data_IF_905382776964
#
_entry.id   IF_905382776964
#
_cell.length_a   1.000
_cell.length_b   1.000
_cell.length_c   1.000
_cell.angle_alpha   90.00
_cell.angle_beta   90.00
_cell.angle_gamma   90.00
#
_symmetry.space_group_name_H-M   'P 1'
#
loop_
_entity.id
_entity.type
_entity.pdbx_description
1 polymer ?
#
# COMPACT_ATOMS: atom_id res chain seq x y z
N UNK A 1 -26.08 15.24 9.13
CA UNK A 1 -26.22 15.21 10.97
C UNK A 1 -25.36 13.91 11.17
N UNK A 2 -24.09 13.66 11.48
CA UNK A 2 -23.60 12.34 12.00
C UNK A 2 -24.47 12.01 13.53
N UNK A 3 -24.71 10.82 13.30
CA UNK A 3 -25.45 10.16 14.93
C UNK A 3 -24.10 9.73 15.13
N UNK A 4 -23.90 10.52 16.30
CA UNK A 4 -22.98 10.11 17.21
C UNK A 4 -23.20 8.64 17.73
N UNK A 5 -22.80 7.63 17.53
CA UNK A 5 -22.99 6.31 18.12
C UNK A 5 -21.92 6.68 19.90
N UNK A 6 -23.15 6.39 20.63
CA UNK A 6 -22.83 6.93 22.07
C UNK A 6 -21.71 5.78 22.35
N UNK A 7 -20.48 6.56 23.07
CA UNK A 7 -19.55 6.00 23.11
C UNK A 7 -19.24 4.51 24.01
N UNK A 8 -20.71 4.78 25.18
CA UNK A 8 -20.86 2.93 25.42
C UNK A 8 -20.98 2.19 24.65
N UNK A 9 -21.49 2.10 23.41
CA UNK A 9 -21.76 1.04 22.77
C UNK A 9 -20.16 0.86 22.03
N UNK A 10 -19.26 1.45 22.05
CA UNK A 10 -17.83 0.98 21.65
C UNK A 10 -17.32 -0.06 22.57
N UNK A 11 -17.60 0.53 23.65
CA UNK A 11 -17.23 -0.50 25.12
C UNK A 11 -17.47 -1.84 25.14
N UNK A 12 -19.03 -2.13 23.95
CA UNK A 12 -19.27 -3.32 24.11
C UNK A 12 -19.26 -4.26 22.48
N UNK A 13 -18.78 -3.19 21.72
CA UNK A 13 -18.44 -4.04 20.42
C UNK A 13 -17.56 -4.95 20.88
N UNK A 14 -17.88 -6.28 20.12
CA UNK A 14 -17.22 -7.28 20.77
C UNK A 14 -15.45 -7.15 20.09
N UNK A 15 -16.02 -6.17 18.57
CA UNK A 15 -14.12 -6.65 18.10
C UNK A 15 -13.38 -5.19 19.14
N UNK A 16 -13.80 -4.56 19.73
CA UNK A 16 -13.08 -3.97 20.24
C UNK A 16 -12.15 -4.80 21.68
N UNK A 17 -13.00 -5.55 22.19
CA UNK A 17 -12.92 -6.68 23.02
C UNK A 17 -11.98 -7.92 23.06
N UNK A 18 -12.27 -8.36 21.81
CA UNK A 18 -11.72 -9.47 21.00
C UNK A 18 -10.16 -8.92 20.08
N UNK A 19 -10.41 -7.83 19.91
CA UNK A 19 -8.77 -6.85 19.81
C UNK A 19 -7.77 -6.08 20.82
N UNK A 20 -8.31 -6.42 22.14
CA UNK A 20 -7.75 -6.15 23.35
C UNK A 20 -7.42 -7.40 23.38
N UNK A 21 -8.05 -8.23 23.88
CA UNK A 21 -7.44 -9.83 24.32
C UNK A 21 -6.42 -10.35 23.06
N UNK A 22 -6.27 -10.19 22.12
CA UNK A 22 -5.20 -10.37 21.14
C UNK A 22 -4.00 -9.43 21.14
N UNK A 23 -4.63 -8.14 21.39
CA UNK A 23 -3.36 -7.35 21.47
C UNK A 23 -2.28 -8.08 23.01
N UNK A 24 -3.08 -7.81 23.90
CA UNK A 24 -2.21 -8.48 24.99
C UNK A 24 -1.85 -9.56 25.49
N UNK A 25 -2.42 -11.06 24.34
CA UNK A 25 -1.79 -11.86 24.37
C UNK A 25 -0.78 -11.76 23.18
N UNK A 26 -0.86 -10.86 22.37
CA UNK A 26 0.56 -10.78 22.06
C UNK A 26 1.90 -10.62 22.43
N UNK A 27 1.50 -9.57 23.36
CA UNK A 27 2.57 -8.75 23.89
C UNK A 27 3.05 -10.28 25.48
N UNK A 28 1.73 -10.56 26.11
CA UNK A 28 2.59 -11.45 27.17
C UNK A 28 2.86 -13.37 26.69
N UNK A 29 2.31 -13.40 25.63
CA UNK A 29 2.61 -14.91 25.16
C UNK A 29 2.89 -14.81 23.42
N UNK A 30 3.55 -14.11 23.02
CA UNK A 30 3.71 -13.71 21.42
C UNK A 30 4.37 -15.31 20.25
N UNK A 31 4.62 -16.35 21.08
CA UNK A 31 4.46 -17.09 20.76
C UNK A 31 3.00 -18.16 20.16
N UNK A 32 2.16 -17.70 21.06
CA UNK A 32 0.46 -17.93 20.70
C UNK A 32 0.21 -17.20 19.39
N UNK A 33 0.54 -16.33 19.80
CA UNK A 33 0.09 -14.76 19.02
C UNK A 33 0.78 -15.45 17.55
N UNK A 34 1.71 -15.53 17.34
CA UNK A 34 2.66 -16.09 16.30
C UNK A 34 1.90 -17.40 15.35
N UNK A 35 1.53 -18.34 16.59
CA UNK A 35 0.69 -19.52 15.85
C UNK A 35 -0.39 -19.01 15.41
N UNK A 36 -1.21 -18.16 15.63
CA UNK A 36 -2.62 -17.64 15.75
C UNK A 36 -2.22 -17.13 14.16
N UNK A 37 -1.07 -16.06 14.20
CA UNK A 37 -0.78 -15.27 12.77
C UNK A 37 -1.33 -14.23 13.43
N UNK A 38 -1.62 -14.16 14.81
CA UNK A 38 -2.06 -12.29 14.96
C UNK A 38 -0.75 -11.61 15.27
N UNK A 39 -0.84 -10.23 14.42
CA UNK A 39 0.24 -9.45 14.15
C UNK A 39 -0.34 -8.15 14.38
N UNK A 40 0.20 -7.31 15.17
CA UNK A 40 -0.80 -5.53 15.44
C UNK A 40 0.14 -4.84 15.52
N UNK A 41 1.71 -4.95 15.88
CA UNK A 41 2.62 -4.20 16.24
C UNK A 41 3.63 -3.99 15.22
N UNK A 42 3.71 -2.74 13.92
CA UNK A 42 4.05 -2.12 13.13
C UNK A 42 5.36 -1.30 13.58
N UNK A 43 6.21 -1.64 13.09
CA UNK A 43 7.59 -0.50 13.02
C UNK A 43 8.23 -1.16 12.13
N UNK A 44 9.87 -0.20 12.00
CA UNK A 44 10.91 -0.33 11.17
C UNK A 44 11.49 -1.79 12.18
N UNK A 45 12.11 -2.53 10.46
CA UNK A 45 12.97 -3.69 10.68
C UNK A 45 14.45 -3.08 11.27
N UNK A 46 15.34 -3.70 12.06
CA UNK A 46 16.50 -3.45 12.21
C UNK A 46 17.64 -3.13 10.98
N UNK A 47 16.98 -4.47 9.98
CA UNK A 47 17.81 -4.27 8.82
C UNK A 47 17.61 -3.39 7.60
N UNK A 48 16.68 -2.71 7.75
CA UNK A 48 15.78 -1.96 6.68
C UNK A 48 17.04 -1.20 6.12
N UNK A 49 17.20 -1.64 4.49
CA UNK A 49 17.87 -0.84 4.08
C UNK A 49 17.09 0.49 2.82
N UNK A 50 17.10 1.57 3.64
CA UNK A 50 16.67 2.67 2.77
C UNK A 50 17.26 3.11 1.06
N UNK A 51 16.09 3.21 0.38
CA UNK A 51 16.36 3.88 -0.99
C UNK A 51 15.87 4.89 -1.61
N UNK A 52 15.12 5.44 -1.26
CA UNK A 52 14.89 6.77 -1.23
C UNK A 52 14.38 7.30 0.19
N UNK A 53 14.39 8.84 0.05
CA UNK A 53 13.53 9.16 1.45
C UNK A 53 13.64 10.86 0.27
N UNK A 54 12.45 11.37 -0.14
CA UNK A 54 12.30 12.67 -0.59
C UNK A 54 11.41 13.41 -0.67
N UNK A 55 11.34 14.78 -0.66
CA UNK A 55 10.20 15.52 -0.20
C UNK A 55 10.18 15.96 -1.83
N UNK A 56 8.93 16.26 -2.27
CA UNK A 56 8.89 16.80 -3.85
C UNK A 56 7.12 17.90 -3.60
N UNK A 57 7.39 18.77 -4.32
CA UNK A 57 6.30 20.24 -4.22
C UNK A 57 5.81 19.76 -5.29
N UNK A 58 4.34 19.81 -4.81
CA UNK A 58 3.48 19.41 -6.26
C UNK A 58 3.11 20.45 -7.10
N UNK A 59 3.47 20.04 -8.21
CA UNK A 59 3.67 20.42 -9.67
C UNK A 59 2.24 22.24 -9.94
N UNK A 60 1.27 21.16 -9.18
CA UNK A 60 -0.13 22.04 -9.16
C UNK A 60 -0.20 23.76 -7.94
N UNK A 61 0.63 23.00 -7.11
CA UNK A 61 0.72 24.65 -6.31
C UNK A 61 1.74 25.92 -6.99
N UNK A 62 2.29 25.10 -8.33
CA UNK A 62 3.48 26.18 -9.23
C UNK A 62 2.21 27.15 -10.46
N UNK A 63 2.91 28.08 -10.80
CA UNK A 63 2.47 28.94 -11.98
C UNK A 63 2.77 27.77 -13.41
N UNK A 64 1.42 27.83 -13.79
CA UNK A 64 0.57 28.39 -14.00
C UNK A 64 -0.87 28.38 -13.74
N UNK A 65 -0.67 26.69 -12.51
CA UNK A 65 -1.78 25.49 -12.01
C UNK A 65 -2.08 26.86 -10.87
N UNK A 66 -1.29 27.13 -10.18
CA UNK A 66 -1.95 27.49 -8.58
C UNK A 66 -2.74 27.90 -8.43
N UNK A 67 -3.62 28.87 -9.12
CA UNK A 67 -5.13 29.92 -8.75
C UNK A 67 -6.17 28.66 -8.86
N UNK A 68 -5.52 27.20 -10.01
CA UNK A 68 -6.78 26.42 -10.33
C UNK A 68 -6.66 25.26 -8.66
N UNK A 69 -5.38 24.79 -8.50
CA UNK A 69 -5.32 24.20 -7.35
C UNK A 69 -5.62 25.11 -5.77
N UNK A 70 -5.61 26.27 -5.69
CA UNK A 70 -6.29 27.40 -4.79
C UNK A 70 -7.16 26.53 -4.62
N UNK A 71 -8.62 27.38 -6.23
CA UNK A 71 -9.31 26.81 -5.98
C UNK A 71 -10.21 25.52 -5.72
N UNK A 72 -9.28 24.10 -5.75
CA UNK A 72 -9.52 23.10 -5.57
C UNK A 72 -9.67 22.31 -4.59
N UNK A 73 -8.53 23.08 -3.46
CA UNK A 73 -8.21 22.72 -2.16
C UNK A 73 -9.54 23.54 -1.37
N UNK A 74 -9.98 24.45 -1.90
CA UNK A 74 -11.19 24.65 -1.33
C UNK A 74 -12.53 23.96 -1.19
N UNK A 75 -12.43 23.58 -2.56
CA UNK A 75 -13.45 22.68 -2.81
C UNK A 75 -13.41 21.18 -2.23
N UNK A 76 -12.07 20.46 -1.89
CA UNK A 76 -11.94 19.22 -1.68
C UNK A 76 -11.75 19.55 -0.01
N UNK A 77 -13.03 19.27 0.08
CA UNK A 77 -13.11 19.56 2.15
C UNK A 77 -12.45 18.46 3.07
N UNK A 78 -11.80 17.19 2.78
CA UNK A 78 -11.14 16.51 3.47
C UNK A 78 -9.45 17.00 3.82
N UNK A 79 -9.82 18.22 4.53
CA UNK A 79 -8.37 18.26 5.53
C UNK A 79 -7.28 18.60 5.35
N UNK A 80 -6.83 20.08 4.72
CA UNK A 80 -5.75 20.31 4.96
C UNK A 80 -5.83 21.61 6.08
N UNK A 81 -5.25 20.64 7.28
CA UNK A 81 -4.60 21.07 8.69
C UNK A 81 -3.39 22.03 8.92
N UNK A 82 -2.99 22.26 7.63
CA UNK A 82 -1.55 22.93 7.32
C UNK A 82 -1.36 23.26 6.04
N UNK A 83 -1.82 24.74 5.41
CA UNK A 83 -1.55 24.87 4.31
C UNK A 83 -0.07 24.37 3.70
N UNK A 84 0.79 24.21 4.04
CA UNK A 84 2.43 23.96 4.03
C UNK A 84 2.13 22.42 3.55
N UNK A 85 1.84 21.24 4.39
CA UNK A 85 2.05 20.17 4.52
C UNK A 85 0.92 20.02 2.81
N UNK A 86 -0.07 20.94 2.61
CA UNK A 86 -0.74 20.47 1.50
C UNK A 86 -0.26 20.61 0.21
N UNK A 87 1.17 21.21 0.32
CA UNK A 87 2.28 21.41 -0.99
C UNK A 87 2.99 20.50 -1.34
N UNK A 88 3.38 19.34 -0.40
CA UNK A 88 4.34 18.29 -0.21
C UNK A 88 3.88 17.08 -0.26
N UNK A 89 4.86 16.30 -1.04
CA UNK A 89 4.21 14.98 -0.91
C UNK A 89 5.63 14.29 -0.37
N UNK A 90 5.84 13.71 0.88
CA UNK A 90 6.98 12.74 1.18
C UNK A 90 6.66 11.38 0.58
N UNK A 91 7.76 11.06 -0.03
CA UNK A 91 8.28 9.84 -0.80
C UNK A 91 8.85 8.96 0.23
N UNK A 92 9.00 7.69 0.79
CA UNK A 92 9.99 7.01 1.57
C UNK A 92 9.67 5.56 1.19
N UNK A 93 11.03 4.86 0.76
CA UNK A 93 11.10 3.66 -0.16
C UNK A 93 12.24 2.56 0.67
N UNK A 94 11.64 1.88 1.33
CA UNK A 94 13.09 1.15 1.96
C UNK A 94 13.04 -0.68 1.09
N UNK A 95 13.67 -1.62 0.83
CA UNK A 95 13.68 -2.89 1.14
C UNK A 95 14.16 -3.82 2.38
N UNK A 96 13.28 -4.15 3.07
CA UNK A 96 13.36 -5.03 4.67
C UNK A 96 12.93 -6.28 4.88
N UNK A 97 13.53 -6.95 5.21
CA UNK A 97 13.65 -8.67 5.59
C UNK A 97 14.70 -9.42 6.53
N UNK A 98 14.60 -10.70 6.66
CA UNK A 98 13.38 -11.65 5.69
C UNK A 98 11.97 -11.36 6.33
N UNK A 99 10.84 -11.87 5.40
CA UNK A 99 9.47 -11.70 5.87
C UNK A 99 8.47 -12.68 5.67
N UNK A 100 7.52 -12.81 6.37
CA UNK A 100 6.83 -13.36 5.71
C UNK A 100 5.38 -12.61 5.39
N UNK A 101 4.63 -12.67 4.21
CA UNK A 101 3.66 -12.40 3.61
C UNK A 101 2.36 -13.47 4.04
N UNK A 102 1.54 -13.10 5.14
CA UNK A 102 -0.12 -13.95 5.50
C UNK A 102 -1.01 -13.35 4.42
N UNK A 103 -2.05 -14.85 3.58
CA UNK A 103 -2.40 -14.21 2.58
C UNK A 103 -3.85 -13.26 3.17
N UNK A 104 -4.21 -13.55 4.47
CA UNK A 104 -5.60 -13.65 4.99
C UNK A 104 -5.05 -11.88 5.60
N UNK A 105 -4.19 -11.12 5.79
CA UNK A 105 -3.86 -9.59 6.30
C UNK A 105 -3.52 -9.15 4.62
N UNK A 106 -2.68 -9.72 4.09
CA UNK A 106 -1.67 -9.45 3.24
C UNK A 106 -0.70 -8.26 3.16
N UNK A 107 -0.13 -8.65 4.93
CA UNK A 107 1.08 -7.71 5.47
C UNK A 107 2.25 -8.31 5.66
N UNK A 108 3.41 -7.80 5.05
CA UNK A 108 4.74 -7.94 5.54
C UNK A 108 5.26 -8.25 7.00
N UNK A 109 5.48 -8.93 7.37
CA UNK A 109 5.72 -9.51 8.64
C UNK A 109 7.42 -10.37 8.71
N UNK A 110 8.45 -9.57 9.61
CA UNK A 110 9.12 -10.01 10.03
C UNK A 110 9.21 -11.31 10.59
N UNK A 111 9.86 -12.34 9.88
CA UNK A 111 10.10 -13.73 10.12
C UNK A 111 10.46 -14.25 11.92
N UNK A 112 11.19 -13.18 12.18
CA UNK A 112 12.16 -13.67 13.69
C UNK A 112 11.29 -12.92 14.79
N UNK A 113 10.94 -11.37 14.74
CA UNK A 113 10.01 -11.01 15.84
C UNK A 113 8.71 -10.94 15.67
N UNK A 114 7.61 -11.20 14.81
CA UNK A 114 6.23 -10.71 14.30
C UNK A 114 5.78 -9.59 14.28
N UNK A 115 7.00 -8.55 13.83
CA UNK A 115 6.41 -7.26 13.56
C UNK A 115 6.35 -7.09 12.16
N UNK A 116 4.93 -5.92 12.13
CA UNK A 116 4.46 -5.92 10.64
C UNK A 116 5.41 -5.18 10.41
N UNK A 117 6.09 -4.98 9.28
CA UNK A 117 6.82 -3.68 8.51
C UNK A 117 5.88 -2.16 8.07
N UNK A 118 7.29 -1.56 8.97
CA UNK A 118 6.26 -0.61 8.88
C UNK A 118 7.63 1.34 8.93
N UNK A 119 7.11 2.27 8.20
CA UNK A 119 8.39 3.06 9.19
C UNK A 119 8.91 3.88 10.52
N UNK A 120 7.05 3.84 10.96
CA UNK A 120 6.86 4.04 11.77
C UNK A 120 6.58 3.09 13.41
N UNK A 121 6.76 2.92 14.78
CA UNK A 121 6.03 2.51 15.16
C UNK A 121 4.65 2.40 15.73
N UNK A 122 3.72 1.75 15.61
CA UNK A 122 2.07 1.92 15.28
C UNK A 122 1.68 0.66 16.29
N UNK A 123 0.47 0.56 16.60
CA UNK A 123 -0.41 -0.73 16.53
C UNK A 123 -1.82 -0.53 15.45
N UNK A 124 -1.52 -1.49 14.73
CA UNK A 124 -2.61 -1.28 13.56
C UNK A 124 -4.05 -1.59 14.01
N UNK A 125 -4.74 -0.91 14.00
CA UNK A 125 -6.65 -1.37 14.10
C UNK A 125 -7.06 -3.08 13.73
N UNK A 126 -7.41 -3.29 14.34
CA UNK A 126 -8.31 -4.41 14.39
C UNK A 126 -9.33 -3.96 13.50
N UNK A 127 -9.73 -5.40 12.16
CA UNK A 127 -9.85 -5.01 11.16
C UNK A 127 -8.97 -6.06 9.85
N UNK A 128 -9.57 -5.28 8.84
CA UNK A 128 -8.54 -6.08 7.08
C UNK A 128 -7.23 -6.40 7.53
N UNK A 129 -6.65 -5.60 8.77
CA UNK A 129 -4.97 -5.47 8.14
C UNK A 129 -4.93 -6.15 10.08
N UNK A 130 -5.51 -6.62 10.44
CA UNK A 130 -4.97 -7.24 11.78
C UNK A 130 -6.42 -8.07 12.14
N UNK A 131 -5.95 -9.28 12.37
CA UNK A 131 -7.00 -10.30 12.98
C UNK A 131 -6.24 -11.70 12.90
N UNK A 132 -6.81 -13.02 13.68
CA UNK A 132 -6.36 -14.21 13.81
C UNK A 132 -6.45 -15.17 12.70
N UNK A 133 -5.76 -15.68 12.00
CA UNK A 133 -5.94 -16.89 11.08
C UNK A 133 -4.60 -17.63 11.54
N UNK A 134 -5.16 -18.84 12.18
CA UNK A 134 -4.25 -20.00 11.71
C UNK A 134 -3.35 -20.78 10.31
N UNK A 135 -2.81 -20.89 10.26
CA UNK A 135 -1.81 -21.41 9.29
C UNK A 135 -2.28 -23.03 9.27
N UNK A 136 -2.72 -23.78 7.91
CA UNK A 136 -2.97 -25.21 8.18
C UNK A 136 -1.46 -25.77 6.89
N UNK A 137 -2.17 -24.44 5.54
CA UNK A 137 -1.02 -24.91 4.36
C UNK A 137 0.49 -24.79 4.51
N UNK A 138 1.16 -25.72 4.30
CA UNK A 138 2.88 -25.72 3.96
C UNK A 138 2.79 -24.18 3.37
N UNK A 139 4.08 -23.38 4.01
CA UNK A 139 4.59 -22.03 3.81
C UNK A 139 5.38 -22.40 2.43
N UNK A 140 5.21 -21.66 1.30
CA UNK A 140 5.94 -21.48 -0.06
C UNK A 140 7.06 -20.34 0.57
N UNK A 141 7.98 -20.32 -0.46
CA UNK A 141 9.30 -19.70 -0.59
C UNK A 141 9.16 -19.35 -1.91
N UNK A 142 9.97 -18.03 -2.02
CA UNK A 142 10.01 -17.09 -3.35
C UNK A 142 11.19 -16.81 -3.10
N UNK A 143 12.30 -16.60 -4.18
CA UNK A 143 13.88 -15.82 -4.31
C UNK A 143 13.55 -14.22 -4.52
N UNK A 144 12.40 -13.82 -4.59
CA UNK A 144 11.80 -12.23 -5.71
C UNK A 144 11.57 -11.55 -4.41
N UNK A 145 12.12 -10.30 -4.15
CA UNK A 145 11.42 -9.17 -3.41
C UNK A 145 10.03 -9.36 -3.53
N UNK A 146 9.21 -9.73 -2.30
CA UNK A 146 7.70 -9.14 -2.17
C UNK A 146 7.53 -8.15 -2.02
N UNK A 147 6.21 -7.27 -2.64
CA UNK A 147 5.13 -6.25 -2.41
C UNK A 147 3.90 -6.87 -2.31
N UNK A 148 3.56 -6.67 -0.84
CA UNK A 148 2.18 -7.04 -0.22
C UNK A 148 1.32 -6.04 -0.81
N UNK A 149 0.37 -6.24 -1.65
CA UNK A 149 -0.60 -5.43 -2.13
C UNK A 149 -1.76 -5.42 -0.96
N UNK A 150 -2.16 -4.28 -0.47
CA UNK A 150 -3.44 -4.45 0.31
C UNK A 150 -4.72 -4.74 -0.22
N UNK A 151 -5.48 -5.36 0.85
CA UNK A 151 -7.15 -5.42 -0.10
C UNK A 151 -7.67 -4.25 -0.01
N UNK A 152 -7.44 -2.96 -0.93
CA UNK A 152 -8.25 -1.79 -1.11
C UNK A 152 -9.14 -2.04 -1.83
N UNK A 153 -10.58 -1.40 -1.46
CA UNK A 153 -11.52 -0.96 -1.42
C UNK A 153 -11.69 0.10 -3.52
N UNK A 154 -10.59 1.08 -2.77
CA UNK A 154 -11.04 1.88 -3.76
C UNK A 154 -9.62 1.75 -4.80
N UNK A 155 -9.87 1.92 -6.24
CA UNK A 155 -9.38 1.28 -7.34
C UNK A 155 -8.23 2.56 -7.11
N UNK A 156 -8.38 3.84 -7.04
CA UNK A 156 -7.67 5.09 -7.24
C UNK A 156 -6.34 5.14 -5.87
N UNK A 157 -6.58 4.83 -4.33
CA UNK A 157 -5.76 4.73 -3.64
C UNK A 157 -4.83 3.73 -3.84
N UNK A 158 -5.15 2.55 -4.82
CA UNK A 158 -4.27 0.98 -4.98
C UNK A 158 -3.53 1.45 -6.08
N UNK A 159 -4.10 2.62 -6.70
CA UNK A 159 -3.57 2.93 -8.06
C UNK A 159 -2.39 4.06 -8.04
N UNK A 160 -2.44 4.84 -7.32
CA UNK A 160 -1.60 6.52 -7.27
C UNK A 160 -0.96 6.10 -5.52
N UNK A 161 -1.80 5.74 -4.55
CA UNK A 161 -1.09 5.76 -3.42
C UNK A 161 -0.62 4.53 -2.84
N UNK A 162 -0.50 3.43 -3.83
CA UNK A 162 0.46 2.35 -3.83
C UNK A 162 1.27 1.91 -4.83
N UNK A 163 0.49 1.13 -6.04
CA UNK A 163 1.31 0.49 -6.88
C UNK A 163 1.89 1.26 -6.98
N UNK A 164 1.52 2.45 -7.89
CA UNK A 164 2.60 3.61 -8.56
C UNK A 164 3.78 3.86 -8.07
N UNK A 165 4.26 4.04 -6.76
CA UNK A 165 5.25 4.73 -5.91
C UNK A 165 5.81 3.28 -5.76
N UNK A 166 5.42 2.16 -5.54
CA UNK A 166 6.23 0.64 -5.58
C UNK A 166 7.05 0.73 -6.81
N UNK A 167 6.37 0.96 -8.09
CA UNK A 167 6.57 0.84 -9.09
C UNK A 167 7.92 1.50 -9.66
N UNK A 168 7.67 2.73 -9.28
CA UNK A 168 8.25 4.01 -9.86
C UNK A 168 9.67 3.60 -8.62
N UNK A 169 9.93 3.41 -7.63
CA UNK A 169 11.02 2.82 -6.56
C UNK A 169 11.94 1.58 -7.14
N UNK A 170 10.77 0.52 -7.78
CA UNK A 170 11.34 -0.37 -9.08
C UNK A 170 12.42 -0.05 -10.29
N UNK A 171 11.66 0.92 -11.02
CA UNK A 171 12.46 1.55 -12.23
C UNK A 171 13.14 2.55 -11.70
N UNK A 172 13.64 3.34 -10.48
CA UNK A 172 14.37 4.16 -10.17
C UNK A 172 15.56 3.42 -9.68
N UNK A 173 15.17 2.06 -8.98
CA UNK A 173 16.82 1.09 -8.88
C UNK A 173 16.62 -0.02 -8.81
N UNK A 174 16.94 -0.37 -10.61
CA UNK A 174 16.37 -1.28 -11.32
C UNK A 174 17.63 -2.82 -10.73
N UNK A 175 18.67 -2.13 -10.35
CA UNK A 175 19.84 -2.55 -9.87
C UNK A 175 19.50 -3.83 -8.19
N UNK A 176 18.62 -3.12 -7.42
CA UNK A 176 18.47 -3.42 -6.02
C UNK A 176 17.66 -4.69 -6.66
N UNK A 177 16.78 -4.91 -7.17
CA UNK A 177 15.96 -5.30 -7.99
C UNK A 177 16.25 -6.80 -8.95
N UNK A 178 17.43 -6.88 -9.34
CA UNK A 178 18.10 -7.97 -10.12
C UNK A 178 17.46 -9.37 -10.18
N UNK A 179 16.87 -9.66 -8.65
CA UNK A 179 16.24 -11.10 -8.45
C UNK A 179 14.54 -11.61 -8.76
N UNK A 180 14.33 -9.79 -9.39
CA UNK A 180 12.60 -9.73 -9.51
C UNK A 180 11.77 -9.94 -7.87
N UNK A 181 10.55 -9.06 -8.93
CA UNK A 181 9.73 -8.38 -7.64
C UNK A 181 8.48 -9.30 -7.84
N UNK A 182 7.93 -9.97 -6.42
CA UNK A 182 6.70 -10.85 -7.13
C UNK A 182 5.54 -9.87 -6.27
N UNK A 183 4.45 -8.99 -6.62
CA UNK A 183 3.60 -8.81 -6.29
C UNK A 183 2.31 -10.10 -5.63
N UNK A 184 2.18 -9.56 -3.99
CA UNK A 184 1.67 -10.37 -3.40
C UNK A 184 0.18 -10.38 -3.21
N UNK A 185 -1.38 -10.87 -3.25
CA UNK A 185 -2.40 -10.32 -3.83
C UNK A 185 -3.49 -11.50 -2.91
N UNK A 186 -4.56 -11.28 -2.38
CA UNK A 186 -4.99 -11.60 -1.92
C UNK A 186 -6.62 -11.73 -2.70
N UNK A 187 -6.95 -11.15 -3.50
CA UNK A 187 -8.28 -10.87 -4.59
C UNK A 187 -7.36 -10.36 -6.05
N UNK A 188 -8.41 -10.70 -6.90
CA UNK A 188 -7.70 -10.12 -8.42
C UNK A 188 -7.95 -8.93 -8.46
N UNK A 189 -6.82 -8.32 -8.71
CA UNK A 189 -6.70 -6.74 -9.51
C UNK A 189 -6.02 -6.67 -10.69
N UNK A 190 -6.63 -6.54 -12.04
CA UNK A 190 -5.99 -6.22 -13.23
C UNK A 190 -5.50 -4.94 -13.16
N UNK A 191 -5.29 -3.92 -12.69
CA UNK A 191 -4.30 -3.57 -12.39
C UNK A 191 -2.55 -3.51 -11.73
N UNK A 192 -2.58 -4.77 -11.10
CA UNK A 192 -1.56 -4.94 -10.87
C UNK A 192 -1.10 -5.74 -11.97
N UNK A 193 -1.36 -6.54 -12.81
CA UNK A 193 -1.17 -7.29 -13.96
C UNK A 193 -0.27 -6.46 -14.96
N UNK A 194 -0.98 -5.36 -14.73
CA UNK A 194 -0.55 -4.13 -15.80
C UNK A 194 0.79 -3.39 -15.29
N UNK A 195 1.13 -3.53 -13.97
CA UNK A 195 2.11 -3.22 -13.62
C UNK A 195 3.72 -4.07 -13.41
N UNK A 196 3.34 -5.02 -13.67
CA UNK A 196 3.69 -6.37 -13.60
C UNK A 196 4.40 -5.85 -15.28
N UNK A 197 3.14 -6.18 -16.52
CA UNK A 197 4.01 -6.14 -17.11
C UNK A 197 5.02 -4.63 -17.63
N UNK A 198 5.08 -3.62 -16.71
CA UNK A 198 5.89 -2.91 -17.52
C UNK A 198 7.08 -3.07 -16.52
N UNK A 199 7.17 -3.28 -15.70
CA UNK A 199 8.44 -4.00 -14.94
C UNK A 199 9.16 -4.95 -15.65
N UNK A 200 8.28 -5.80 -16.37
CA UNK A 200 8.69 -6.84 -17.22
C UNK A 200 9.29 -6.33 -18.54
N UNK A 201 8.74 -5.46 -19.15
CA UNK A 201 9.29 -4.57 -20.46
C UNK A 201 10.84 -3.86 -20.24
N UNK A 202 10.42 -3.47 -19.21
CA UNK A 202 11.75 -2.63 -18.66
C UNK A 202 12.86 -3.35 -17.80
N UNK A 203 13.08 -4.56 -18.03
CA UNK A 203 13.86 -5.44 -18.04
C UNK A 203 13.61 -6.00 -15.73
N UNK A 204 13.02 -5.91 -15.63
CA UNK A 204 12.59 -6.61 -13.71
C UNK A 204 12.00 -7.71 -13.97
N UNK A 205 12.02 -8.70 -13.59
CA UNK A 205 11.23 -9.56 -13.68
C UNK A 205 10.11 -9.63 -12.77
N UNK A 206 8.91 -9.21 -13.08
CA UNK A 206 8.00 -9.10 -12.19
C UNK A 206 7.12 -10.30 -12.32
N UNK A 207 6.05 -10.63 -11.32
CA UNK A 207 5.07 -11.91 -11.46
C UNK A 207 4.67 -11.79 -10.32
N UNK A 208 2.81 -11.58 -10.30
CA UNK A 208 1.98 -11.57 -9.62
C UNK A 208 1.73 -13.05 -8.58
N UNK A 209 1.50 -12.88 -7.48
CA UNK A 209 1.04 -14.93 -6.55
C UNK A 209 -0.10 -14.21 -5.79
N UNK A 210 -1.26 -15.01 -6.07
CA UNK A 210 -2.40 -14.84 -5.18
C UNK A 210 -2.27 -15.67 -3.74
N UNK A 211 -2.59 -15.13 -2.96
CA UNK A 211 -2.46 -15.46 -1.98
C UNK A 211 -4.07 -15.84 -0.62
N UNK A 212 -3.93 -16.81 -0.70
CA UNK A 212 -5.42 -17.12 -0.39
C UNK A 212 -5.31 -17.08 1.84
N UNK A 213 -6.09 -17.32 2.36
CA UNK A 213 -6.30 -16.33 3.78
C UNK A 213 -5.39 -17.71 4.59
N UNK A 214 -5.49 -18.74 4.12
CA UNK A 214 -4.71 -19.84 5.11
C UNK A 214 -2.85 -19.51 4.28
N UNK A 215 -2.75 -19.44 3.20
CA UNK A 215 -1.40 -19.61 3.04
C UNK A 215 -0.61 -18.09 3.62
N UNK A 216 0.58 -19.01 3.73
CA UNK A 216 2.10 -18.30 3.67
C UNK A 216 2.68 -18.12 3.09
N UNK A 217 3.35 -17.23 2.12
CA UNK A 217 4.93 -16.85 1.61
C UNK A 217 6.00 -16.27 2.65
N UNK A 218 7.24 -17.11 2.54
CA UNK A 218 8.09 -16.50 2.91
C UNK A 218 9.42 -16.18 1.54
N UNK A 219 9.54 -14.78 1.68
CA UNK A 219 10.26 -14.18 1.21
C UNK A 219 11.66 -13.33 1.86
N UNK A 220 12.97 -13.13 0.69
CA UNK A 220 13.90 -12.82 1.30
C UNK A 220 13.80 -11.51 1.60
N UNK A 221 13.06 -10.60 1.20
CA UNK A 221 12.65 -9.16 1.81
C UNK A 221 11.44 -9.04 0.87
N UNK A 222 10.83 -7.57 1.70
CA UNK A 222 9.65 -7.03 1.44
C UNK A 222 10.26 -5.60 0.76
N UNK A 223 9.73 -5.00 -0.39
CA UNK A 223 9.34 -3.57 -0.34
C UNK A 223 8.40 -3.07 0.21
N UNK A 224 8.77 -1.87 0.81
CA UNK A 224 7.89 -1.12 1.41
C UNK A 224 8.30 0.40 1.18
N UNK A 225 7.26 1.21 0.69
CA UNK A 225 6.96 2.47 -0.08
C UNK A 225 5.97 3.20 0.47
N UNK A 226 6.31 4.40 1.22
CA UNK A 226 5.12 4.91 2.11
C UNK A 226 4.95 6.33 1.22
N UNK A 227 3.70 6.83 0.74
CA UNK A 227 3.69 8.46 0.51
C UNK A 227 2.78 9.38 1.77
N UNK A 228 3.08 10.07 2.07
CA UNK A 228 2.49 11.03 2.76
C UNK A 228 2.28 11.95 1.76
N UNK A 229 1.08 12.61 1.69
CA UNK A 229 0.48 14.21 1.21
C UNK A 229 -0.68 14.08 1.92
N UNK A 230 -1.26 15.42 2.09
CA UNK A 230 -2.05 16.23 2.70
C UNK A 230 -3.66 16.34 1.70
N UNK A 231 -3.58 15.90 0.51
CA UNK A 231 -4.41 15.87 -0.72
C UNK A 231 -4.33 14.84 -1.72
N UNK A 232 -5.56 14.25 -2.19
CA UNK A 232 -5.61 13.26 -3.46
C UNK A 232 -4.81 13.87 -4.23
N UNK A 233 -4.14 15.15 -4.52
CA UNK A 233 -3.49 15.38 -5.85
C UNK A 233 -2.19 15.13 -5.81
N UNK A 234 -1.51 14.43 -5.17
CA UNK A 234 -0.52 14.42 -4.89
C UNK A 234 0.00 13.08 -5.99
N UNK A 235 -0.76 12.62 -6.86
CA UNK A 235 -0.56 12.10 -8.36
C UNK A 235 0.38 12.76 -8.87
N UNK A 236 0.17 14.57 -8.92
CA UNK A 236 1.31 14.93 -9.88
C UNK A 236 1.98 15.58 -9.37
N UNK A 237 3.23 14.98 -7.93
CA UNK A 237 4.13 15.00 -7.98
C UNK A 237 4.82 13.37 -8.58
N UNK A 238 4.03 13.10 -9.47
CA UNK A 238 4.99 11.88 -10.20
C UNK A 238 4.84 12.00 -11.39
N UNK A 239 4.98 13.39 -12.14
CA UNK A 239 5.43 13.90 -13.62
C UNK A 239 5.79 13.15 -14.42
N UNK A 240 7.61 12.26 -13.87
CA UNK A 240 8.03 11.70 -14.58
C UNK A 240 7.66 10.38 -14.37
N UNK A 241 6.88 10.13 -13.31
CA UNK A 241 6.57 8.67 -12.98
C UNK A 241 5.21 8.46 -14.38
N UNK A 242 4.77 9.41 -14.42
CA UNK A 242 3.18 9.13 -15.43
C UNK A 242 4.16 9.49 -17.05
N UNK A 243 5.05 10.06 -16.92
CA UNK A 243 5.95 9.97 -18.26
C UNK A 243 6.37 8.19 -18.72
N UNK A 244 6.57 7.65 -17.44
CA UNK A 244 6.89 6.62 -17.88
C UNK A 244 6.04 5.26 -18.29
N UNK A 245 4.88 5.93 -17.39
CA UNK A 245 3.41 4.83 -17.75
C UNK A 245 2.59 5.11 -18.79
N UNK A 246 3.01 6.30 -19.61
CA UNK A 246 2.13 7.18 -21.07
C UNK A 246 2.17 5.94 -21.99
N UNK A 247 3.82 5.65 -22.17
CA UNK A 247 3.76 4.51 -23.31
C UNK A 247 2.99 3.31 -23.84
N UNK A 248 2.85 2.90 -22.00
CA UNK A 248 1.65 1.53 -21.70
C UNK A 248 0.46 1.73 -21.31
N UNK A 249 0.28 2.63 -20.81
CA UNK A 249 -1.49 2.99 -21.25
C UNK A 249 -1.63 3.67 -22.79
N UNK A 250 -0.86 3.78 -23.60
CA UNK A 250 -1.38 4.40 -25.09
C UNK A 250 -1.74 2.90 -25.80
N UNK A 251 -0.52 1.82 -25.34
CA UNK A 251 -0.15 0.54 -26.29
C UNK A 251 -1.53 -0.12 -25.85
N UNK A 252 -2.30 0.19 -24.04
CA UNK A 252 -3.70 -0.91 -23.64
C UNK A 252 -4.74 -0.12 -23.98
N UNK A 253 -5.04 1.53 -24.61
CA UNK A 253 -5.61 2.06 -25.27
C UNK A 253 -6.00 1.59 -26.58
N UNK A 254 -4.83 1.22 -27.43
CA UNK A 254 -4.78 0.75 -28.44
C UNK A 254 -6.07 -0.47 -28.57
N UNK A 255 -5.74 -1.39 -27.65
CA UNK A 255 -6.15 -2.99 -27.48
C UNK A 255 -7.86 -2.48 -26.96
N UNK A 256 -8.31 -0.92 -26.49
CA UNK A 256 -9.83 -1.01 -25.87
C UNK A 256 -10.07 -0.31 -27.02
N UNK A 257 -10.96 -1.31 -28.25
CA UNK A 257 -11.87 -0.81 -29.15
C UNK A 257 -12.55 0.61 -28.61
N UNK A 258 -12.85 1.81 -28.73
CA UNK A 258 -13.53 2.61 -29.26
C UNK A 258 -14.79 2.68 -27.99
N UNK A 259 -14.43 2.64 -27.02
CA UNK A 259 -15.31 3.58 -25.72
C UNK A 259 -14.80 4.50 -25.90
N UNK A 260 -15.84 5.76 -25.37
CA UNK A 260 -15.16 7.14 -25.07
C UNK A 260 -15.11 7.05 -23.66
N UNK A 261 -13.98 7.13 -23.28
CA UNK A 261 -13.30 7.70 -22.35
C UNK A 261 -14.21 8.35 -21.18
N UNK A 262 -14.95 7.59 -20.16
CA UNK A 262 -15.68 8.12 -18.96
C UNK A 262 -15.02 8.69 -18.03
N UNK A 263 -14.54 10.26 -18.55
CA UNK A 263 -14.51 11.10 -17.09
C UNK A 263 -15.47 10.59 -16.11
N UNK A 264 -15.15 9.90 -15.00
CA UNK A 264 -15.67 10.29 -13.62
C UNK A 264 -15.39 11.68 -13.07
N UNK A 265 -16.13 12.60 -12.93
CA UNK A 265 -15.94 13.36 -11.86
C UNK A 265 -16.61 13.14 -10.76
N UNK A 266 -15.82 13.09 -9.67
CA UNK A 266 -15.47 12.69 -8.53
C UNK A 266 -16.76 12.82 -7.52
N UNK A 267 -18.07 13.35 -8.43
CA UNK A 267 -19.51 13.34 -7.73
C UNK A 267 -20.77 12.60 -7.77
N UNK A 268 -19.90 11.95 -9.14
CA UNK A 268 -21.40 11.36 -10.15
C UNK A 268 -21.25 9.98 -10.12
N UNK A 269 -21.07 9.29 -8.81
CA UNK A 269 -20.83 8.01 -7.95
C UNK A 269 -21.66 7.88 -6.79
N UNK A 270 -23.39 7.90 -7.45
CA UNK A 270 -24.57 7.83 -6.51
C UNK A 270 -25.54 6.68 -7.89
N UNK A 271 -25.06 5.77 -7.97
CA UNK A 271 -25.98 4.50 -8.75
C UNK A 271 -26.03 3.71 -7.78
#
# INVERSE_FOLDING_TARGET
MARGRATWKKYFEIKHLIAAFFRLLEDHAPAISRMMRFYSHEGPHQDMRLLEQETRCLTLDQPPYELAYQALCIDNVDGVEDPNLGRMVHIRSAITGPVAIHGHTNRAVDQHTGLILGFETTRVRWGRSCFPMPSINKPQATSKIAIPVPPFSNYYHMLIDFLLPHVLCCLGHKEQFAQGVVFCTNKEFPAVDFFVDILNSEGISATTKSLRPMDKLHAPASLLTRIKAASTEHRYAYEEGMEMLEPHLDQLAKKIPGRPLLYLKRGATKL
#
